data_IF_616687830013
#
_entry.id   IF_616687830013
#
_cell.length_a   1.000
_cell.length_b   1.000
_cell.length_c   1.000
_cell.angle_alpha   90.00
_cell.angle_beta   90.00
_cell.angle_gamma   90.00
#
_symmetry.space_group_name_H-M   'P 1'
#
loop_
_entity.id
_entity.type
_entity.pdbx_description
1 polymer ?
#
# COMPACT_ATOMS: atom_id res chain seq x y z
N UNK A 1 -16.53 -18.31 0.98
CA UNK A 1 -15.23 -17.61 1.52
C UNK A 1 -15.28 -17.09 2.60
N UNK A 2 -14.76 -18.21 3.42
CA UNK A 2 -14.54 -17.41 4.84
C UNK A 2 -14.66 -16.63 5.36
N UNK A 3 -15.25 -16.06 6.33
CA UNK A 3 -14.42 -14.68 6.56
C UNK A 3 -13.03 -14.88 7.07
N UNK A 4 -12.26 -13.66 6.70
CA UNK A 4 -11.14 -13.42 7.34
C UNK A 4 -10.74 -13.34 8.85
N UNK A 5 -11.86 -13.03 9.71
CA UNK A 5 -12.11 -12.58 10.95
C UNK A 5 -11.17 -13.85 11.80
N UNK A 6 -10.89 -14.57 12.04
CA UNK A 6 -10.51 -15.18 13.45
C UNK A 6 -9.25 -14.91 13.50
N UNK A 7 -9.82 -13.94 15.11
CA UNK A 7 -8.62 -13.27 16.17
C UNK A 7 -7.85 -14.21 16.11
N UNK A 8 -6.70 -14.59 15.63
CA UNK A 8 -5.57 -15.68 16.05
C UNK A 8 -5.37 -15.33 18.30
N UNK A 9 -5.66 -16.78 18.64
CA UNK A 9 -6.06 -16.90 19.67
C UNK A 9 -4.36 -16.21 20.49
N UNK A 10 -4.10 -15.54 21.35
CA UNK A 10 -2.66 -15.74 22.17
C UNK A 10 -2.27 -17.02 22.24
N UNK A 11 -1.11 -16.40 21.67
CA UNK A 11 0.20 -17.81 21.33
C UNK A 11 -0.22 -18.94 20.24
N UNK A 12 -0.90 -18.47 19.48
CA UNK A 12 -0.95 -18.91 18.03
C UNK A 12 0.48 -18.87 17.17
N UNK A 13 0.32 -20.12 16.61
CA UNK A 13 1.66 -20.00 15.85
C UNK A 13 2.36 -19.54 15.00
N UNK A 14 1.32 -18.68 14.15
CA UNK A 14 0.64 -18.06 13.09
C UNK A 14 1.22 -16.08 13.70
N UNK A 15 0.87 -16.37 15.06
CA UNK A 15 1.52 -14.86 15.63
C UNK A 15 2.60 -14.72 15.45
N UNK A 16 3.24 -13.76 14.72
CA UNK A 16 4.31 -13.78 14.79
C UNK A 16 4.66 -12.80 16.06
N UNK A 17 5.55 -13.11 16.89
CA UNK A 17 6.42 -12.04 18.17
C UNK A 17 7.37 -11.05 17.12
N UNK A 18 7.10 -9.92 17.37
CA UNK A 18 7.68 -9.11 16.66
C UNK A 18 8.34 -8.52 17.74
N UNK A 19 9.49 -8.57 17.98
CA UNK A 19 10.44 -8.82 19.11
C UNK A 19 11.19 -7.52 19.14
N UNK A 20 11.29 -6.73 17.91
CA UNK A 20 11.61 -5.51 17.46
C UNK A 20 10.24 -4.95 16.94
N UNK A 21 10.34 -3.13 17.88
CA UNK A 21 9.34 -2.00 17.03
C UNK A 21 9.80 -1.48 15.88
N UNK A 22 9.48 -1.66 14.65
CA UNK A 22 9.89 -1.26 13.41
C UNK A 22 10.31 0.08 13.48
N UNK A 23 10.67 1.03 12.78
CA UNK A 23 10.89 2.63 12.22
C UNK A 23 9.99 2.88 11.26
N UNK A 24 9.99 1.74 10.39
CA UNK A 24 9.07 1.74 8.73
C UNK A 24 8.10 0.91 8.78
N UNK A 25 6.86 1.08 8.60
CA UNK A 25 6.00 -0.20 7.90
C UNK A 25 6.28 0.70 6.74
N UNK A 26 6.21 0.01 5.60
CA UNK A 26 5.61 0.30 4.26
C UNK A 26 4.39 -0.18 4.00
N UNK A 27 3.81 0.43 2.98
CA UNK A 27 2.49 -0.69 2.81
C UNK A 27 2.12 -0.25 1.43
N UNK A 28 1.25 -1.38 0.94
CA UNK A 28 0.69 -1.30 -0.65
C UNK A 28 -0.86 -1.76 -0.87
N UNK A 29 -1.67 -0.97 -0.18
CA UNK A 29 -2.98 -1.93 -0.46
C UNK A 29 -4.23 -0.78 -0.73
N UNK A 30 -4.91 -1.20 -0.86
CA UNK A 30 -6.29 -0.71 -1.80
C UNK A 30 -6.39 -1.05 -3.43
N UNK A 31 -4.77 -1.78 -3.72
CA UNK A 31 -5.34 -2.28 -5.10
C UNK A 31 -6.65 -3.42 -5.40
N UNK A 32 -6.73 -4.39 -4.26
CA UNK A 32 -7.41 -5.71 -4.65
C UNK A 32 -9.57 -5.10 -4.24
N UNK A 33 -9.07 -3.92 -3.52
CA UNK A 33 -10.30 -3.59 -3.24
C UNK A 33 -10.76 -2.28 -4.61
N UNK A 34 -10.15 -2.19 -5.11
CA UNK A 34 -10.46 -1.49 -6.64
C UNK A 34 -10.39 -2.24 -7.67
N UNK A 35 -10.11 -3.57 -7.71
CA UNK A 35 -9.25 -4.25 -9.12
C UNK A 35 -11.03 -5.17 -8.97
N UNK A 36 -11.33 -5.09 -9.80
CA UNK A 36 -13.27 -5.38 -9.61
C UNK A 36 -12.41 -6.44 -10.97
N UNK A 37 -13.61 -7.73 -10.60
CA UNK A 37 -14.08 -9.02 -10.83
C UNK A 37 -15.23 -9.29 -10.98
N UNK A 38 -16.25 -8.52 -10.94
CA UNK A 38 -17.34 -8.15 -10.50
C UNK A 38 -18.27 -8.14 -9.35
N UNK A 39 -17.77 -7.06 -8.30
CA UNK A 39 -17.91 -7.06 -6.96
C UNK A 39 -18.14 -5.10 -6.99
N UNK A 40 -18.86 -4.78 -5.98
CA UNK A 40 -18.88 -2.95 -5.77
C UNK A 40 -17.70 -2.82 -5.03
N UNK A 41 -17.03 -1.48 -5.88
CA UNK A 41 -15.96 -0.68 -5.32
C UNK A 41 -16.98 -0.13 -3.78
N UNK A 42 -15.75 -0.05 -3.40
CA UNK A 42 -15.83 0.97 -1.78
C UNK A 42 -16.48 2.17 -1.85
N UNK A 43 -16.99 2.55 -1.33
CA UNK A 43 -17.25 3.83 -1.27
C UNK A 43 -16.08 4.66 -0.82
N UNK A 44 -15.96 6.17 -1.37
CA UNK A 44 -14.57 6.76 -0.96
C UNK A 44 -14.14 7.02 0.14
N UNK A 45 -15.66 7.34 1.18
CA UNK A 45 -15.70 7.46 2.53
C UNK A 45 -15.58 5.96 3.58
N UNK A 46 -16.16 4.99 3.31
CA UNK A 46 -15.34 3.32 3.77
C UNK A 46 -13.86 3.20 3.32
N UNK A 47 -13.91 3.72 2.41
CA UNK A 47 -11.95 3.43 2.42
C UNK A 47 -11.06 4.53 3.16
N UNK A 48 -11.53 5.27 3.28
CA UNK A 48 -11.01 6.21 3.93
C UNK A 48 -11.15 6.11 5.45
N UNK A 49 -12.27 5.51 5.99
CA UNK A 49 -12.12 4.87 7.39
C UNK A 49 -12.10 3.98 7.87
N UNK A 50 -12.21 2.83 6.86
CA UNK A 50 -11.51 1.38 6.92
C UNK A 50 -9.30 1.96 6.64
N UNK A 51 -8.86 2.90 5.82
CA UNK A 51 -7.63 3.22 6.15
C UNK A 51 -7.20 3.99 7.02
N UNK A 52 -7.89 4.65 7.75
CA UNK A 52 -7.54 5.37 9.10
C UNK A 52 -7.35 4.09 10.00
N UNK A 53 -8.44 3.56 10.07
CA UNK A 53 -8.63 2.05 11.49
C UNK A 53 -7.11 1.35 11.28
N UNK A 54 -6.99 0.85 10.40
CA UNK A 54 -5.57 0.40 9.64
C UNK A 54 -4.43 0.86 9.91
N UNK A 55 -4.39 2.41 9.77
CA UNK A 55 -3.46 2.79 10.25
C UNK A 55 -2.94 2.73 11.50
N UNK A 56 -4.18 3.13 12.53
CA UNK A 56 -3.86 3.43 13.74
C UNK A 56 -3.75 2.06 14.36
N UNK A 57 -3.99 1.03 13.93
CA UNK A 57 -3.71 -0.54 13.86
C UNK A 57 -1.85 -0.38 14.41
N UNK A 58 -1.89 0.00 13.30
CA UNK A 58 -0.23 -0.13 12.58
C UNK A 58 0.60 0.86 14.32
N UNK A 59 0.11 2.03 14.69
CA UNK A 59 0.78 2.72 15.79
C UNK A 59 0.04 2.18 17.01
N UNK A 60 -0.77 1.55 17.38
CA UNK A 60 -1.59 0.58 18.61
C UNK A 60 -0.37 -0.53 18.52
N UNK A 61 -0.20 -1.05 17.84
CA UNK A 61 0.44 -2.31 18.13
C UNK A 61 1.71 -2.51 17.55
N UNK A 62 2.51 -1.10 16.90
CA UNK A 62 3.93 -0.96 17.07
C UNK A 62 4.22 0.18 18.08
N UNK A 63 3.98 0.25 19.40
CA UNK A 63 4.47 1.77 20.23
C UNK A 63 5.41 2.01 20.47
N UNK A 64 6.09 2.12 19.09
CA UNK A 64 7.34 3.18 18.39
C UNK A 64 6.43 4.43 18.16
N UNK A 65 7.56 5.37 18.99
CA UNK A 65 7.01 7.29 18.77
C UNK A 65 7.93 7.27 17.65
N UNK A 66 8.85 6.72 17.18
CA UNK A 66 9.81 7.01 16.09
C UNK A 66 8.96 6.27 14.76
N UNK A 67 7.91 5.49 14.38
CA UNK A 67 7.19 5.25 13.93
C UNK A 67 6.55 5.93 12.18
N UNK A 68 7.34 5.60 11.27
CA UNK A 68 7.13 6.07 10.26
C UNK A 68 6.06 5.21 9.30
N UNK A 69 4.74 5.45 9.19
CA UNK A 69 3.93 4.65 8.30
C UNK A 69 3.67 5.19 6.75
N UNK A 70 4.21 4.44 5.69
CA UNK A 70 4.03 4.77 3.96
C UNK A 70 3.25 3.96 3.24
N UNK A 71 2.37 4.93 2.73
CA UNK A 71 1.14 4.02 2.09
C UNK A 71 1.97 3.91 0.39
N UNK A 72 2.20 3.13 -0.54
CA UNK A 72 2.48 3.29 -1.14
C UNK A 72 1.10 2.96 -2.51
N UNK A 73 1.36 3.47 -3.46
CA UNK A 73 0.09 3.52 -4.46
C UNK A 73 1.01 3.27 -5.83
N UNK A 74 0.60 2.28 -6.61
CA UNK A 74 0.60 2.44 -8.42
C UNK A 74 1.48 1.07 -8.98
N UNK A 75 2.23 1.54 -9.37
CA UNK A 75 3.23 0.25 -10.58
C UNK A 75 2.10 -0.11 -11.04
N UNK A 76 1.42 0.32 -11.90
CA UNK A 76 0.96 -0.28 -13.15
C UNK A 76 1.68 0.38 -14.17
N UNK A 77 1.25 -0.62 -15.01
CA UNK A 77 1.51 -0.67 -16.56
C UNK A 77 0.78 0.28 -17.53
N UNK A 78 0.97 1.05 -18.45
CA UNK A 78 0.65 1.28 -19.32
C UNK A 78 -0.70 0.76 -19.98
N UNK A 79 -0.13 -0.54 -20.33
CA UNK A 79 -1.11 -1.72 -21.08
C UNK A 79 -1.94 -2.31 -20.11
N UNK A 80 -2.22 -2.29 -18.92
CA UNK A 80 -2.92 -2.53 -17.60
C UNK A 80 -3.87 -1.71 -18.23
N UNK A 81 -3.45 -0.10 -18.07
CA UNK A 81 -4.21 1.30 -18.02
C UNK A 81 -5.20 1.07 -19.55
N UNK A 82 -4.79 0.98 -20.81
CA UNK A 82 -5.10 0.53 -21.92
C UNK A 82 -5.79 -0.30 -22.22
N UNK A 83 -5.66 -1.62 -21.58
CA UNK A 83 -6.39 -2.64 -21.77
C UNK A 83 -7.99 -3.18 -20.99
N UNK A 84 -8.01 -1.86 -19.60
CA UNK A 84 -9.18 -2.08 -18.69
C UNK A 84 -8.71 -0.73 -17.57
N UNK A 85 -9.35 -0.03 -18.19
CA UNK A 85 -9.12 1.87 -17.63
C UNK A 85 -9.88 1.50 -16.23
N UNK A 86 -10.45 0.57 -16.18
CA UNK A 86 -11.43 0.37 -14.86
C UNK A 86 -10.68 -0.52 -13.65
N UNK A 87 -9.67 -1.27 -14.10
CA UNK A 87 -9.00 -2.57 -13.78
C UNK A 87 -7.86 -2.15 -13.62
N UNK A 88 -7.05 -0.85 -13.62
CA UNK A 88 -5.54 -0.97 -13.67
C UNK A 88 -5.60 -0.37 -11.93
N UNK A 89 -3.79 -1.04 -11.99
CA UNK A 89 -3.49 -0.66 -10.59
C UNK A 89 -3.26 0.30 -9.68
N UNK A 90 -3.26 1.62 -10.86
CA UNK A 90 -3.63 3.14 -10.44
C UNK A 90 -4.79 3.59 -10.06
N UNK A 91 -5.89 2.54 -10.15
CA UNK A 91 -7.01 3.08 -10.03
C UNK A 91 -7.34 3.38 -8.31
N UNK A 92 -6.91 2.97 -7.53
CA UNK A 92 -6.82 2.69 -6.47
C UNK A 92 -6.30 4.00 -5.83
N UNK A 93 -5.06 5.05 -6.28
CA UNK A 93 -3.80 5.56 -6.14
C UNK A 93 -4.57 7.22 -5.41
N UNK A 94 -5.51 7.97 -6.06
CA UNK A 94 -6.16 8.99 -5.63
C UNK A 94 -6.75 8.75 -4.54
N UNK A 95 -7.95 7.41 -4.15
CA UNK A 95 -8.20 7.41 -2.82
C UNK A 95 -7.47 6.93 -2.30
N UNK A 96 -5.94 6.20 -2.16
CA UNK A 96 -5.35 6.15 -1.11
C UNK A 96 -4.55 7.70 -0.51
N UNK A 97 -4.22 8.07 -1.78
CA UNK A 97 -3.45 9.56 -1.26
C UNK A 97 -4.23 10.69 -0.67
N UNK A 98 -6.11 10.54 -0.96
CA UNK A 98 -6.90 11.19 0.18
C UNK A 98 -7.39 10.85 1.10
N UNK A 99 -6.94 9.38 1.19
CA UNK A 99 -7.07 9.09 2.37
C UNK A 99 -6.21 8.80 3.53
N UNK A 100 -5.03 9.01 3.22
CA UNK A 100 -3.66 9.37 3.95
C UNK A 100 -3.92 10.92 4.17
N UNK A 101 -4.22 11.68 3.40
CA UNK A 101 -4.10 13.00 3.29
C UNK A 101 -4.98 13.58 4.54
N UNK A 102 -6.11 13.00 4.32
CA UNK A 102 -7.19 13.12 5.66
C UNK A 102 -7.06 12.37 7.18
N UNK A 103 -5.90 11.57 6.99
CA UNK A 103 -5.60 10.99 8.35
C UNK A 103 -4.26 11.88 8.88
N UNK A 104 -3.17 12.55 8.01
CA UNK A 104 -2.26 13.56 8.46
C UNK A 104 -2.66 14.65 8.65
N UNK A 105 -3.53 15.33 8.29
CA UNK A 105 -4.79 16.17 8.75
C UNK A 105 -5.23 15.94 10.18
N UNK A 106 -5.88 15.11 10.45
CA UNK A 106 -6.53 14.52 11.76
C UNK A 106 -5.37 14.29 12.84
N UNK A 107 -4.40 13.29 12.54
CA UNK A 107 -3.29 12.82 13.21
C UNK A 107 -1.60 13.70 13.25
N UNK A 108 -1.87 14.97 13.28
CA UNK A 108 -0.28 15.79 13.16
C UNK A 108 0.85 15.56 13.63
N UNK A 109 0.65 14.51 14.77
CA UNK A 109 2.04 14.06 15.30
C UNK A 109 2.78 12.49 15.18
N UNK A 110 1.72 12.04 13.88
CA UNK A 110 1.69 10.79 13.34
C UNK A 110 2.39 11.14 11.89
N UNK A 111 3.53 10.48 11.87
CA UNK A 111 4.66 10.45 10.83
C UNK A 111 4.05 9.73 9.87
N UNK A 112 2.91 9.86 9.13
CA UNK A 112 1.90 9.15 7.84
C UNK A 112 2.66 9.67 6.71
N UNK A 113 3.17 9.22 5.51
CA UNK A 113 2.92 9.18 3.94
C UNK A 113 2.74 9.14 2.98
N UNK A 114 2.51 9.47 1.72
CA UNK A 114 2.02 8.81 0.78
C UNK A 114 3.14 8.68 -0.16
N UNK A 115 3.42 7.81 -0.95
CA UNK A 115 4.20 7.91 -2.51
C UNK A 115 3.55 6.84 -3.60
N UNK A 116 3.45 7.48 -4.55
CA UNK A 116 3.22 7.23 -5.98
C UNK A 116 4.00 6.36 -6.68
N UNK A 117 4.02 5.16 -7.17
CA UNK A 117 4.83 4.21 -7.67
C UNK A 117 4.08 4.91 -9.28
N UNK A 118 4.88 5.82 -10.50
CA UNK A 118 4.00 6.07 -11.47
C UNK A 118 3.44 4.92 -12.01
N UNK A 119 2.45 5.56 -13.15
CA UNK A 119 1.85 3.93 -13.73
C UNK A 119 1.97 4.31 -15.42
N UNK A 120 2.93 5.53 -15.81
CA UNK A 120 2.80 5.55 -17.07
C UNK A 120 4.40 4.65 -17.60
N UNK A 121 4.61 3.86 -17.42
CA UNK A 121 6.33 3.16 -17.96
C UNK A 121 7.02 3.50 -17.79
N UNK A 122 7.14 4.75 -16.20
CA UNK A 122 8.85 5.09 -16.36
C UNK A 122 9.43 4.30 -15.15
N UNK A 123 9.02 3.82 -14.35
CA UNK A 123 9.32 3.02 -13.25
C UNK A 123 9.27 1.20 -13.69
N UNK A 124 7.89 0.83 -14.13
CA UNK A 124 7.37 -0.35 -14.66
C UNK A 124 7.10 -0.35 -16.36
N UNK A 125 7.90 -0.95 -17.06
CA UNK A 125 6.85 -1.55 -18.34
C UNK A 125 6.66 -2.67 -18.65
N UNK A 126 5.62 -2.66 -19.59
CA UNK A 126 5.06 -4.08 -19.93
C UNK A 126 5.73 -5.13 -20.32
N UNK A 127 6.97 -4.79 -20.63
CA UNK A 127 8.20 -5.37 -21.89
C UNK A 127 9.38 -5.96 -20.76
N UNK A 128 9.26 -7.34 -20.48
CA UNK A 128 10.08 -8.03 -19.65
C UNK A 128 9.96 -7.27 -17.76
N UNK A 129 9.30 -6.64 -17.77
CA UNK A 129 9.36 -6.48 -16.11
C UNK A 129 7.69 -7.16 -15.54
N UNK A 130 7.24 -7.56 -15.99
CA UNK A 130 5.72 -8.15 -16.32
C UNK A 130 5.90 -10.16 -16.11
N UNK A 131 5.55 -10.34 -14.74
CA UNK A 131 5.57 -11.42 -14.67
C UNK A 131 4.37 -12.46 -14.73
N UNK A 132 3.96 -13.87 -14.10
CA UNK A 132 2.91 -14.45 -14.19
C UNK A 132 1.38 -13.18 -13.50
N UNK A 133 0.16 -13.65 -14.63
CA UNK A 133 -0.74 -12.84 -13.89
C UNK A 133 -0.48 -11.52 -14.08
N UNK A 134 0.10 -10.78 -14.53
CA UNK A 134 0.17 -9.38 -14.37
C UNK A 134 1.44 -8.57 -13.42
N UNK A 135 1.76 -10.04 -12.27
CA UNK A 135 2.42 -9.55 -11.43
C UNK A 135 3.85 -8.96 -11.32
N UNK A 136 4.59 -7.99 -11.05
CA UNK A 136 5.75 -7.96 -11.38
C UNK A 136 6.66 -8.73 -11.65
N UNK A 137 7.41 -8.57 -12.18
CA UNK A 137 8.64 -10.10 -11.98
C UNK A 137 9.54 -9.67 -11.37
N UNK A 138 10.85 -10.18 -10.90
CA UNK A 138 12.00 -9.91 -10.21
C UNK A 138 12.66 -8.50 -10.73
N UNK A 139 12.51 -8.12 -12.20
CA UNK A 139 13.16 -7.15 -12.42
C UNK A 139 12.51 -6.01 -12.39
N UNK A 140 10.95 -6.25 -12.43
CA UNK A 140 10.30 -4.70 -12.10
C UNK A 140 9.90 -4.70 -10.52
N UNK A 141 10.12 -5.61 -9.53
CA UNK A 141 10.28 -5.47 -8.55
C UNK A 141 11.55 -4.67 -8.15
N UNK A 142 12.44 -5.09 -8.60
CA UNK A 142 14.27 -4.19 -8.35
C UNK A 142 13.88 -2.59 -8.80
N UNK A 143 13.12 -2.76 -10.08
CA UNK A 143 12.91 -1.06 -10.45
C UNK A 143 11.69 -0.36 -9.57
N UNK A 144 11.02 -0.87 -8.81
CA UNK A 144 10.09 -0.24 -7.63
C UNK A 144 11.07 0.23 -6.60
N UNK A 145 11.82 -0.97 -6.21
CA UNK A 145 12.62 -0.15 -4.58
C UNK A 145 13.90 0.56 -5.17
N UNK A 146 14.16 0.37 -6.69
CA UNK A 146 14.92 1.51 -6.94
C UNK A 146 14.30 2.73 -6.94
N UNK A 147 13.47 2.70 -7.48
CA UNK A 147 12.46 3.99 -7.16
C UNK A 147 12.15 4.66 -5.95
N UNK A 148 11.61 3.76 -5.11
CA UNK A 148 11.03 4.19 -3.44
C UNK A 148 12.51 4.34 -2.60
N UNK A 149 13.59 3.73 -2.98
CA UNK A 149 14.73 3.82 -1.88
C UNK A 149 15.31 5.18 -1.45
N UNK A 150 15.39 5.86 -2.74
CA UNK A 150 16.06 7.06 -2.33
C UNK A 150 14.66 8.47 -1.80
N UNK A 151 13.93 7.88 -2.16
CA UNK A 151 12.18 8.57 -1.28
C UNK A 151 12.06 8.54 0.07
N UNK A 152 11.88 6.72 0.56
CA UNK A 152 12.23 6.41 1.70
C UNK A 152 12.99 7.07 2.55
N UNK A 153 14.62 6.92 2.43
CA UNK A 153 15.74 7.47 2.29
C UNK A 153 15.31 8.92 3.29
N UNK A 154 14.84 9.67 2.23
CA UNK A 154 14.76 11.25 2.50
C UNK A 154 13.56 11.21 3.67
N UNK A 155 12.64 10.96 3.34
CA UNK A 155 11.80 10.56 4.46
C UNK A 155 12.59 10.06 5.74
N UNK A 156 13.02 9.46 6.27
CA UNK A 156 13.77 8.63 7.33
C UNK A 156 14.80 9.32 7.89
N UNK A 157 15.29 10.09 6.81
CA UNK A 157 16.78 11.17 7.23
C UNK A 157 18.12 9.80 7.36
N UNK A 158 17.95 8.81 6.44
CA UNK A 158 19.03 7.88 6.45
C UNK A 158 19.92 8.54 5.18
#
# INVERSE_FOLDING_TARGET
LAPADRDLAPGDPREIEIESSPHLVVTSLGGNDYNHQGGDTPSNASFTAASAAFTDSLFERYANPELVVIHICGMGSPAEAAFDPDNNRCRPCPHVRDATTAYVAANPTRRVHYLLVPCNGSVVDDVGDIGCNGHKNRLGQAQVADFLEPRIRSIMGW
#
